data_IF_783277210769
#
_entry.id   IF_783277210769
#
_cell.length_a   1.000
_cell.length_b   1.000
_cell.length_c   1.000
_cell.angle_alpha   90.00
_cell.angle_beta   90.00
_cell.angle_gamma   90.00
#
_symmetry.space_group_name_H-M   'P 1'
#
loop_
_entity.id
_entity.type
_entity.pdbx_description
1 polymer ?
#
# COMPACT_ATOMS: atom_id res chain seq x y z
N UNK A 1 29.86 22.22 -9.06
CA UNK A 1 28.51 22.32 -8.38
C UNK A 1 27.40 21.31 -8.18
N UNK A 2 28.11 20.61 -7.15
CA UNK A 2 27.54 19.59 -6.82
C UNK A 2 26.01 19.91 -6.25
N UNK A 3 24.70 19.72 -7.32
CA UNK A 3 23.34 19.38 -6.31
C UNK A 3 23.19 18.65 -5.57
N UNK A 4 23.00 18.55 -4.00
CA UNK A 4 22.62 17.39 -3.45
C UNK A 4 21.18 17.16 -4.07
N UNK A 5 20.65 17.00 -4.74
CA UNK A 5 19.31 16.62 -5.63
C UNK A 5 18.55 15.82 -5.23
N UNK A 6 19.03 14.64 -4.06
CA UNK A 6 18.40 13.49 -3.72
C UNK A 6 18.34 13.53 -2.46
N UNK A 7 17.47 13.68 -1.50
CA UNK A 7 17.48 13.48 -0.16
C UNK A 7 18.17 12.28 0.70
N UNK A 8 18.89 12.16 1.57
CA UNK A 8 19.56 10.99 2.21
C UNK A 8 17.89 9.96 2.95
N UNK A 9 16.80 10.45 3.07
CA UNK A 9 15.15 10.02 2.86
C UNK A 9 14.42 10.69 2.73
N UNK A 10 13.22 9.86 2.06
CA UNK A 10 11.80 10.43 1.83
C UNK A 10 10.72 10.11 2.98
N UNK A 11 9.93 11.09 3.29
CA UNK A 11 8.98 10.92 4.58
C UNK A 11 7.70 10.21 3.53
N UNK A 12 7.03 9.32 4.37
CA UNK A 12 5.77 9.68 3.68
C UNK A 12 4.91 9.43 4.68
N UNK A 13 3.13 9.50 4.36
CA UNK A 13 2.73 9.57 5.10
C UNK A 13 2.68 8.68 6.41
N UNK A 14 2.03 8.09 7.55
CA UNK A 14 2.36 7.10 8.82
C UNK A 14 1.39 6.31 8.49
N UNK A 15 1.67 5.29 9.23
CA UNK A 15 0.14 4.02 9.38
C UNK A 15 0.18 4.30 10.83
N UNK A 16 -0.78 4.58 10.99
CA UNK A 16 -1.16 4.76 12.36
C UNK A 16 0.37 5.49 13.21
N UNK A 17 0.46 4.91 14.54
CA UNK A 17 1.91 5.69 15.21
C UNK A 17 3.41 5.05 14.11
N UNK A 18 2.95 4.22 13.23
CA UNK A 18 4.45 3.91 12.75
C UNK A 18 4.28 5.15 11.58
N UNK A 19 5.87 5.50 11.55
CA UNK A 19 6.53 6.92 10.97
C UNK A 19 6.85 5.18 9.50
N UNK A 20 6.79 6.03 8.22
CA UNK A 20 6.82 4.85 6.97
C UNK A 20 8.28 6.31 6.43
N UNK A 21 9.41 5.86 6.39
CA UNK A 21 10.69 6.67 5.72
C UNK A 21 11.13 5.69 5.06
N UNK A 22 11.38 5.91 3.57
CA UNK A 22 12.17 5.17 2.32
C UNK A 22 13.61 5.98 2.90
N UNK A 23 14.52 4.74 3.30
CA UNK A 23 16.29 4.94 3.32
C UNK A 23 16.80 4.56 2.21
N UNK A 24 17.77 5.21 2.44
CA UNK A 24 19.02 4.60 1.26
C UNK A 24 20.38 3.81 1.97
N UNK A 25 19.86 3.35 2.77
CA UNK A 25 21.02 2.76 3.39
C UNK A 25 21.46 1.21 3.80
N UNK A 26 20.48 0.80 2.59
CA UNK A 26 20.23 -0.79 2.14
C UNK A 26 19.71 -1.59 3.47
N UNK A 27 19.03 -1.18 4.09
CA UNK A 27 18.08 -1.58 5.49
C UNK A 27 17.27 -3.15 4.61
N UNK A 28 15.82 -2.60 4.95
CA UNK A 28 14.73 -3.74 4.28
C UNK A 28 14.27 -3.00 2.55
N UNK A 29 14.91 -3.89 2.11
CA UNK A 29 15.08 -3.75 0.30
C UNK A 29 13.34 -3.97 -0.24
N UNK A 30 12.42 -3.07 -1.37
CA UNK A 30 11.60 -3.63 -2.49
C UNK A 30 11.60 -2.88 -3.63
N UNK A 31 11.28 -3.56 -4.17
CA UNK A 31 11.35 -2.98 -5.91
C UNK A 31 9.87 -2.59 -5.80
N UNK A 32 9.02 -2.36 -4.80
CA UNK A 32 7.68 -2.10 -4.85
C UNK A 32 7.38 -0.70 -4.24
N UNK A 33 8.64 0.45 -4.02
CA UNK A 33 8.30 0.99 -3.04
C UNK A 33 8.11 2.13 -4.01
N UNK A 34 7.17 2.56 -5.41
CA UNK A 34 6.92 2.64 -6.15
C UNK A 34 5.28 2.70 -5.37
N UNK A 35 4.78 1.76 -4.92
CA UNK A 35 3.65 2.16 -4.38
C UNK A 35 3.18 3.34 -3.38
N UNK A 36 4.68 3.51 -2.76
CA UNK A 36 3.96 4.59 -1.71
C UNK A 36 3.56 5.70 -1.99
N UNK A 37 4.19 6.64 -3.36
CA UNK A 37 3.25 7.09 -4.27
C UNK A 37 2.15 6.93 -4.23
N UNK A 38 1.67 6.06 -5.06
CA UNK A 38 0.43 5.66 -5.20
C UNK A 38 -0.52 5.78 -3.93
N UNK A 39 0.02 5.43 -2.88
CA UNK A 39 -1.02 5.63 -1.73
C UNK A 39 -0.72 7.04 -1.20
N UNK A 40 0.21 7.29 -1.40
CA UNK A 40 0.15 9.13 -1.33
C UNK A 40 -0.99 10.26 -2.30
N UNK A 41 -0.87 9.37 -3.15
CA UNK A 41 -1.70 10.42 -4.12
C UNK A 41 -3.64 9.54 -3.63
N UNK A 42 -3.82 8.22 -3.65
CA UNK A 42 -5.16 7.88 -2.65
C UNK A 42 -5.44 8.78 -1.53
N UNK A 43 -4.44 8.79 -0.80
CA UNK A 43 -5.12 9.40 0.40
C UNK A 43 -5.37 10.82 0.23
N UNK A 44 -4.68 11.56 -0.61
CA UNK A 44 -4.94 13.27 -0.79
C UNK A 44 -6.59 13.25 -1.97
N UNK A 45 -6.60 12.00 -2.88
CA UNK A 45 -7.79 11.96 -3.50
C UNK A 45 -8.84 11.11 -3.07
N UNK A 46 -9.08 10.50 -2.47
CA UNK A 46 -9.52 9.38 -2.36
C UNK A 46 -10.15 8.57 -2.88
N UNK A 47 -9.30 7.42 -3.35
CA UNK A 47 -9.95 7.13 -4.92
C UNK A 47 -10.64 5.66 -4.32
N UNK A 48 -9.59 4.92 -3.03
CA UNK A 48 -10.32 3.98 -3.17
C UNK A 48 -11.49 3.66 -2.31
N UNK A 49 -11.58 5.05 -1.44
CA UNK A 49 -12.77 4.91 -0.56
C UNK A 49 -13.95 5.29 -1.44
N UNK A 50 -13.65 5.92 -2.37
CA UNK A 50 -14.85 6.28 -3.01
C UNK A 50 -15.05 4.93 -4.31
N UNK A 51 -14.70 4.57 -4.46
CA UNK A 51 -14.46 2.87 -5.22
C UNK A 51 -15.05 2.25 -4.76
N UNK A 52 -14.22 1.40 -3.31
CA UNK A 52 -15.06 0.92 -1.90
C UNK A 52 -16.45 0.74 -1.91
N UNK A 53 -16.93 2.50 -1.57
CA UNK A 53 -17.95 2.79 -1.52
C UNK A 53 -19.29 2.39 -2.47
N UNK A 54 -18.56 1.96 -3.93
CA UNK A 54 -19.51 1.70 -4.38
C UNK A 54 -19.85 -0.11 -4.65
N UNK A 55 -19.07 -0.70 -3.30
CA UNK A 55 -19.82 -2.09 -3.36
C UNK A 55 -20.80 -2.65 -2.35
N UNK A 56 -21.94 -3.06 -2.37
CA UNK A 56 -22.31 -3.77 -1.41
C UNK A 56 -21.61 -4.63 -0.45
N UNK A 57 -20.91 -4.83 0.54
CA UNK A 57 -20.80 -6.00 1.26
C UNK A 57 -21.54 -6.86 1.50
N UNK A 58 -21.76 -8.42 1.32
CA UNK A 58 -22.91 -9.58 1.45
C UNK A 58 -22.01 -10.30 2.77
N UNK A 59 -21.03 -10.25 2.62
CA UNK A 59 -20.28 -10.83 3.97
C UNK A 59 -21.00 -10.90 5.43
N UNK A 60 -20.72 -11.71 6.05
CA UNK A 60 -21.39 -11.88 7.45
C UNK A 60 -20.04 -10.91 8.02
N UNK A 61 -20.51 -9.87 8.79
CA UNK A 61 -19.84 -8.83 9.35
C UNK A 61 -18.59 -9.35 10.47
N UNK A 62 -19.22 -9.99 10.72
CA UNK A 62 -18.38 -11.11 11.96
C UNK A 62 -17.63 -12.02 11.55
N UNK A 63 -16.95 -12.28 10.02
CA UNK A 63 -16.31 -12.84 9.63
C UNK A 63 -15.54 -12.11 8.27
N UNK A 64 -15.28 -10.51 8.72
CA UNK A 64 -14.63 -9.79 7.86
C UNK A 64 -13.21 -9.94 8.46
N UNK A 65 -12.34 -10.27 8.12
CA UNK A 65 -10.62 -9.81 8.31
C UNK A 65 -10.17 -8.69 7.69
N UNK A 66 -10.45 -8.75 5.75
CA UNK A 66 -10.08 -7.46 5.47
C UNK A 66 -11.72 -6.97 4.77
N UNK A 67 -11.71 -5.57 4.87
CA UNK A 67 -12.62 -4.56 4.27
C UNK A 67 -12.90 -4.76 2.98
N UNK A 68 -14.28 -4.32 2.66
CA UNK A 68 -13.73 -4.05 0.92
C UNK A 68 -12.99 -3.12 0.25
N UNK A 69 -12.52 -2.49 1.27
CA UNK A 69 -11.47 -0.88 0.86
C UNK A 69 -10.10 -1.60 0.72
N UNK A 70 -9.56 -2.32 1.65
CA UNK A 70 -8.49 -3.38 1.63
C UNK A 70 -8.14 -4.23 0.42
N UNK A 71 -9.60 -5.11 0.72
CA UNK A 71 -9.40 -6.06 -0.91
C UNK A 71 -9.74 -5.21 -2.34
N UNK A 72 -10.29 -3.77 -2.37
CA UNK A 72 -10.09 -3.02 -3.46
C UNK A 72 -8.43 -2.92 -3.46
N UNK A 73 -8.01 -2.31 -2.60
CA UNK A 73 -6.49 -1.38 -2.20
C UNK A 73 -5.40 -2.14 -2.89
N UNK A 74 -5.80 -4.06 -2.48
CA UNK A 74 -4.85 -4.95 -2.94
C UNK A 74 -4.72 -5.07 -4.23
N UNK A 75 -6.22 -5.13 -4.82
CA UNK A 75 -6.25 -5.20 -6.46
C UNK A 75 -5.60 -3.88 -7.24
N UNK A 76 -5.71 -2.95 -6.72
CA UNK A 76 -5.35 -1.70 -7.60
C UNK A 76 -3.83 -1.53 -7.30
N UNK A 77 -3.75 -1.23 -6.32
CA UNK A 77 -1.80 -1.61 -5.77
C UNK A 77 -1.20 -2.84 -7.05
N UNK A 78 -1.51 -3.69 -6.63
CA UNK A 78 -0.96 -5.02 -7.59
C UNK A 78 -1.37 -4.60 -8.99
N UNK A 79 -2.03 -4.20 -9.55
CA UNK A 79 -2.29 -4.09 -10.97
C UNK A 79 -1.33 -2.78 -11.36
N UNK A 80 -0.95 -1.65 -10.56
CA UNK A 80 -0.48 -0.67 -10.51
C UNK A 80 1.25 -1.02 -10.43
N UNK A 81 1.24 -2.22 -9.69
CA UNK A 81 2.84 -2.79 -9.40
C UNK A 81 3.14 -4.05 -10.63
N UNK A 82 2.02 -4.21 -11.50
CA UNK A 82 2.19 -5.20 -12.82
C UNK A 82 1.88 -6.45 -12.02
N UNK A 83 1.07 -7.10 -11.05
CA UNK A 83 0.78 -8.35 -10.61
C UNK A 83 -0.91 -8.98 -10.86
N UNK A 84 -1.08 -8.58 -12.42
CA UNK A 84 -2.20 -8.91 -13.05
C UNK A 84 -2.78 -9.93 -12.77
N UNK A 85 -1.87 -11.68 -13.20
CA UNK A 85 -2.58 -12.36 -12.97
C UNK A 85 -2.69 -13.46 -11.89
N UNK A 86 -2.31 -12.63 -10.66
CA UNK A 86 -2.81 -13.13 -9.54
C UNK A 86 -1.76 -14.55 -8.77
N UNK A 87 -0.97 -15.25 -9.52
CA UNK A 87 -0.06 -16.27 -9.39
C UNK A 87 0.69 -16.13 -8.12
N UNK A 88 1.45 -14.98 -8.26
CA UNK A 88 2.09 -14.61 -6.50
C UNK A 88 1.44 -13.91 -5.44
N UNK A 89 -0.34 -13.79 -5.43
CA UNK A 89 -0.63 -13.39 -4.26
C UNK A 89 -0.59 -14.24 -3.01
N UNK A 90 -0.40 -15.50 -3.10
CA UNK A 90 -0.33 -16.09 -1.88
C UNK A 90 1.18 -16.06 -1.14
N UNK A 91 1.89 -15.39 -1.65
CA UNK A 91 3.49 -15.11 -1.34
C UNK A 91 3.30 -13.55 -0.95
N UNK A 92 2.86 -12.58 -2.02
CA UNK A 92 2.38 -11.49 -1.70
C UNK A 92 1.55 -10.74 -0.81
N UNK A 93 0.75 -11.36 -0.20
CA UNK A 93 -0.04 -10.82 0.93
C UNK A 93 0.74 -11.19 2.28
N UNK A 94 2.12 -11.45 2.66
CA UNK A 94 2.58 -11.70 3.30
C UNK A 94 3.76 -10.42 3.28
N UNK A 95 3.80 -9.70 1.98
CA UNK A 95 4.79 -8.65 2.12
C UNK A 95 4.43 -7.21 2.86
N UNK A 96 5.77 -6.80 4.01
CA UNK A 96 4.89 -6.02 4.65
C UNK A 96 5.03 -4.57 4.05
N UNK A 97 5.33 -4.08 2.51
CA UNK A 97 5.17 -2.68 1.55
C UNK A 97 3.82 -3.21 1.26
N UNK A 98 3.53 -4.24 0.68
CA UNK A 98 2.15 -4.61 0.24
C UNK A 98 0.84 -4.22 1.46
N UNK A 99 1.06 -4.65 2.64
CA UNK A 99 0.53 -4.90 3.56
C UNK A 99 -0.07 -2.94 4.14
N UNK A 100 1.37 -2.87 3.87
CA UNK A 100 1.43 -1.20 4.45
C UNK A 100 0.70 -0.26 3.35
N UNK A 101 0.72 -0.52 1.89
CA UNK A 101 -0.12 0.11 0.96
C UNK A 101 -1.50 -0.05 1.15
N UNK A 102 -2.03 -1.47 1.49
CA UNK A 102 -3.36 -1.90 1.63
C UNK A 102 -3.99 -0.71 3.63
N UNK A 103 -3.34 -0.54 3.96
CA UNK A 103 -3.19 0.30 5.58
C UNK A 103 -3.36 -1.14 6.50
N UNK A 104 -2.70 -2.45 6.84
CA UNK A 104 -3.01 -3.34 7.44
C UNK A 104 -2.11 -3.00 8.62
N UNK A 105 -2.91 -2.63 10.00
CA UNK A 105 -2.44 -2.22 11.30
C UNK A 105 -1.91 -3.28 12.17
N UNK A 106 -1.89 -4.85 11.73
CA UNK A 106 -1.56 -5.85 12.91
C UNK A 106 -0.29 -6.59 11.79
N UNK A 107 0.99 -5.84 11.25
CA UNK A 107 2.08 -6.42 10.66
C UNK A 107 2.79 -6.57 11.95
#
# INVERSE_FOLDING_TARGET
MKTECTPKQLAFQSLGRREVIGRFDGGRITSDGGGLLLREVDHRIGLLDRLAGCFTDYRNPESIEHSVRELVAQRVYGLALGYEDLNDHDVLCRDSTLALLVGKQDL
#
